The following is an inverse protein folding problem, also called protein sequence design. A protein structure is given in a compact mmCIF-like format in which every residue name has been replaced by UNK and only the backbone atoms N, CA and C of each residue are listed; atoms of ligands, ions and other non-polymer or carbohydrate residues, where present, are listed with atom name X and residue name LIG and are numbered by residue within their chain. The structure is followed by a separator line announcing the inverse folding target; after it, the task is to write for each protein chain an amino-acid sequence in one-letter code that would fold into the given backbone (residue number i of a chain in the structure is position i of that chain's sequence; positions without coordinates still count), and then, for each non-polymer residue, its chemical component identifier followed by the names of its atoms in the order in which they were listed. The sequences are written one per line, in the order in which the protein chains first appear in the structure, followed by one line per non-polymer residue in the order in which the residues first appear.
data_IF_451193841258
#
_entry.id   IF_451193841258
#
_cell.length_a   1.000
_cell.length_b   1.000
_cell.length_c   1.000
_cell.angle_alpha   90.00
_cell.angle_beta   90.00
_cell.angle_gamma   90.00
#
_symmetry.space_group_name_H-M   'P 1'
#
loop_
_entity.id
_entity.type
_entity.pdbx_description
1 polymer ?
#
# COMPACT_ATOMS: atom_id res chain seq x y z
N UNK A 1 -9.84 -23.60 14.50
CA UNK A 1 -8.63 -24.01 13.61
C UNK A 1 -8.33 -22.86 13.61
N UNK A 2 -6.74 -22.63 13.08
CA UNK A 2 -6.36 -22.02 12.62
C UNK A 2 -6.49 -21.59 11.06
N UNK A 3 -7.26 -20.48 11.03
CA UNK A 3 -7.46 -19.63 9.68
C UNK A 3 -6.21 -19.06 8.44
N UNK A 4 -5.15 -19.06 9.08
CA UNK A 4 -4.01 -19.32 7.88
C UNK A 4 -3.50 -20.46 8.08
N UNK A 5 -3.18 -20.65 5.79
CA UNK A 5 -2.75 -22.10 6.21
C UNK A 5 -1.52 -22.03 5.14
N UNK A 6 -0.76 -22.86 5.55
CA UNK A 6 0.57 -23.16 4.75
C UNK A 6 0.50 -23.94 4.05
N UNK A 7 0.66 -23.40 2.73
CA UNK A 7 0.64 -23.68 1.14
C UNK A 7 2.22 -23.95 0.59
N UNK A 8 3.34 -23.63 0.77
CA UNK A 8 4.04 -24.24 0.44
C UNK A 8 5.42 -24.11 1.78
N UNK A 9 6.59 -24.45 1.11
CA UNK A 9 8.17 -24.49 2.51
C UNK A 9 8.32 -23.12 2.62
N UNK A 10 9.00 -22.66 3.82
CA UNK A 10 9.24 -21.51 3.85
C UNK A 10 10.71 -21.43 4.40
N UNK A 11 11.59 -21.76 3.39
CA UNK A 11 12.97 -21.89 3.35
C UNK A 11 13.45 -20.45 3.23
N UNK A 12 13.87 -19.28 4.06
CA UNK A 12 13.63 -18.13 4.14
C UNK A 12 15.30 -17.62 4.23
N UNK A 13 16.28 -16.60 3.70
CA UNK A 13 17.52 -15.96 4.20
C UNK A 13 16.90 -14.43 4.79
N UNK A 14 16.74 -14.15 6.38
CA UNK A 14 16.92 -13.20 6.86
C UNK A 14 15.26 -12.23 6.34
N UNK A 15 13.84 -12.80 6.04
CA UNK A 15 13.06 -12.31 5.24
C UNK A 15 12.44 -11.15 5.41
N UNK A 16 12.44 -10.22 4.87
CA UNK A 16 11.48 -8.71 4.77
C UNK A 16 9.67 -9.25 4.90
N UNK A 17 9.18 -9.20 5.64
CA UNK A 17 7.43 -9.02 5.21
C UNK A 17 7.23 -7.94 4.95
N UNK A 18 6.57 -7.89 3.18
CA UNK A 18 6.05 -6.17 3.05
C UNK A 18 4.52 -6.90 2.68
N UNK A 19 3.64 -5.59 3.72
CA UNK A 19 2.26 -6.08 3.21
C UNK A 19 1.36 -4.90 2.18
N UNK A 20 1.43 -5.21 1.30
CA UNK A 20 0.47 -4.23 0.49
C UNK A 20 -0.07 -4.76 0.06
N UNK A 21 -1.82 -4.41 0.44
CA UNK A 21 -2.96 -5.01 0.31
C UNK A 21 -4.10 -4.11 0.17
N UNK A 22 -5.05 -4.05 -0.92
CA UNK A 22 -5.92 -3.34 -1.09
C UNK A 22 -6.90 -2.57 -0.08
N UNK A 23 -7.72 -2.12 0.41
CA UNK A 23 -8.71 -1.09 1.08
C UNK A 23 -8.30 0.32 1.44
N UNK A 24 -9.14 0.59 2.44
CA UNK A 24 -8.88 1.78 3.10
C UNK A 24 -7.76 3.08 2.40
N UNK A 25 -6.31 2.19 3.06
CA UNK A 25 -5.19 2.99 2.76
C UNK A 25 -4.72 2.26 1.36
N UNK A 26 -5.48 2.54 0.32
CA UNK A 26 -4.66 2.05 -1.41
C UNK A 26 -5.36 3.51 -2.37
N UNK A 27 -5.55 4.34 -2.00
CA UNK A 27 -5.68 5.40 -2.50
C UNK A 27 -4.70 5.49 -4.00
N UNK A 28 -5.42 5.34 -5.15
CA UNK A 28 -4.96 5.16 -6.46
C UNK A 28 -4.26 3.77 -6.88
N UNK A 29 -4.96 2.67 -5.77
CA UNK A 29 -4.26 1.28 -5.82
C UNK A 29 -2.94 0.99 -5.96
N UNK A 30 -2.23 2.06 -5.14
CA UNK A 30 -0.68 2.14 -5.10
C UNK A 30 -0.64 0.76 -4.70
N UNK A 31 -0.91 0.42 -3.36
CA UNK A 31 -0.54 -0.55 -2.57
C UNK A 31 -0.74 -2.04 -3.14
N UNK A 32 -1.73 -2.14 -4.16
CA UNK A 32 -2.34 -3.31 -4.56
C UNK A 32 -1.32 -3.18 -6.22
N UNK A 33 -1.23 -2.09 -6.91
CA UNK A 33 0.01 -2.14 -8.01
C UNK A 33 1.45 -2.67 -7.60
N UNK A 34 1.73 -2.26 -6.08
CA UNK A 34 3.42 -2.53 -5.60
C UNK A 34 3.23 -4.12 -5.34
N UNK A 35 2.02 -4.62 -4.33
CA UNK A 35 2.33 -5.68 -3.86
C UNK A 35 1.71 -6.83 -5.16
N UNK A 36 1.08 -6.37 -6.04
CA UNK A 36 1.29 -7.35 -7.80
C UNK A 36 2.89 -7.20 -8.17
N UNK A 37 3.15 -6.26 -8.52
CA UNK A 37 4.26 -5.62 -9.25
C UNK A 37 5.89 -6.75 -8.56
N UNK A 38 5.70 -7.04 -6.95
CA UNK A 38 6.59 -7.57 -5.99
C UNK A 38 6.32 -8.97 -6.31
N UNK A 39 4.83 -9.18 -5.81
CA UNK A 39 4.81 -10.78 -5.80
C UNK A 39 4.80 -11.48 -7.86
N UNK A 40 5.00 -10.84 -8.73
CA UNK A 40 4.96 -11.34 -10.00
C UNK A 40 5.59 -13.00 -10.20
N UNK A 41 7.26 -12.75 -9.67
CA UNK A 41 7.65 -13.60 -9.65
C UNK A 41 8.19 -14.61 -8.12
N UNK A 42 6.87 -14.69 -7.34
CA UNK A 42 6.73 -15.47 -6.31
C UNK A 42 6.19 -16.35 -5.95
N UNK A 43 6.32 -17.00 -5.24
CA UNK A 43 5.81 -18.80 -4.92
C UNK A 43 4.95 -18.61 -3.52
N UNK A 44 3.61 -18.91 -3.87
CA UNK A 44 2.68 -18.85 -2.72
C UNK A 44 3.46 -19.81 -1.69
N UNK A 45 3.39 -18.59 -0.34
CA UNK A 45 3.49 -19.87 0.61
C UNK A 45 2.64 -19.94 1.99
N UNK A 46 2.00 -19.13 1.64
CA UNK A 46 0.54 -19.05 2.94
C UNK A 46 -0.62 -18.26 2.56
N UNK A 47 -1.50 -18.66 3.03
CA UNK A 47 -2.96 -17.67 2.77
C UNK A 47 -4.07 -17.94 3.81
N UNK A 48 -4.92 -17.11 3.79
CA UNK A 48 -5.74 -16.92 4.63
C UNK A 48 -7.12 -17.51 3.94
N UNK A 49 -8.66 -18.48 5.00
CA UNK A 49 -9.22 -19.14 4.57
C UNK A 49 -10.02 -17.99 4.23
N UNK A 50 -10.76 -17.89 2.30
CA UNK A 50 -11.38 -16.73 2.20
C UNK A 50 -12.80 -16.25 2.97
N UNK A 51 -13.34 -17.70 3.47
CA UNK A 51 -14.78 -17.93 3.68
C UNK A 51 -14.56 -17.75 4.83
N UNK A 52 -13.80 -17.36 5.85
CA UNK A 52 -13.61 -17.11 7.20
C UNK A 52 -13.29 -15.58 7.24
N UNK A 53 -12.74 -14.82 6.29
CA UNK A 53 -12.16 -13.45 6.34
C UNK A 53 -13.37 -12.72 5.54
N UNK A 54 -13.74 -12.76 4.79
CA UNK A 54 -14.40 -12.17 3.45
C UNK A 54 -16.08 -12.18 3.56
N UNK A 55 -16.67 -11.23 3.80
CA UNK A 55 -18.32 -11.07 3.43
C UNK A 55 -18.15 -10.86 2.23
N UNK A 56 -18.67 -11.67 1.14
CA UNK A 56 -18.79 -11.76 -0.40
C UNK A 56 -20.11 -10.95 -0.70
N UNK A 57 -20.84 -10.16 -0.18
CA UNK A 57 -21.60 -9.22 -0.20
C UNK A 57 -20.95 -7.99 -0.30
N UNK A 58 -19.86 -7.59 0.59
CA UNK A 58 -18.87 -6.31 0.43
C UNK A 58 -18.19 -6.57 -0.42
N UNK A 59 -17.18 -8.12 -0.26
CA UNK A 59 -16.25 -8.57 -1.26
C UNK A 59 -16.51 -9.44 -1.90
N UNK A 60 -17.61 -8.72 -3.47
CA UNK A 60 -17.93 -9.72 -4.68
C UNK A 60 -16.64 -10.39 -5.29
N UNK A 61 -16.98 -11.52 -5.70
CA UNK A 61 -16.12 -12.40 -6.25
C UNK A 61 -16.18 -11.82 -7.75
N UNK A 62 -15.47 -11.26 -8.55
CA UNK A 62 -15.68 -11.13 -9.81
C UNK A 62 -15.54 -12.27 -10.71
N UNK A 63 -16.65 -12.14 -11.78
CA UNK A 63 -16.72 -12.92 -12.95
C UNK A 63 -15.72 -12.64 -14.31
N UNK A 64 -15.08 -13.33 -14.96
CA UNK A 64 -14.40 -12.71 -16.34
C UNK A 64 -15.14 -13.58 -17.49
N UNK A 65 -15.32 -13.48 -18.34
CA UNK A 65 -16.49 -13.18 -19.82
C UNK A 65 -14.95 -13.15 -20.83
N UNK A 66 -15.15 -13.89 -21.33
CA UNK A 66 -14.51 -13.78 -22.50
C UNK A 66 -15.01 -13.93 -23.84
N UNK A 67 -15.31 -13.04 -24.49
CA UNK A 67 -16.08 -13.56 -25.95
C UNK A 67 -17.50 -14.37 -25.78
N UNK A 68 -17.91 -13.76 -24.17
CA UNK A 68 -19.68 -13.90 -24.22
C UNK A 68 -19.72 -15.40 -23.18
N UNK A 69 -18.34 -16.08 -23.12
CA UNK A 69 -18.05 -16.99 -22.29
C UNK A 69 -17.54 -16.69 -21.00
N UNK A 70 -18.33 -17.22 -19.88
CA UNK A 70 -18.15 -17.32 -18.64
C UNK A 70 -16.47 -18.45 -18.29
N UNK A 71 -15.42 -18.04 -17.69
CA UNK A 71 -13.89 -18.23 -17.78
C UNK A 71 -13.52 -18.64 -16.22
N UNK A 72 -14.01 -18.03 -15.54
CA UNK A 72 -13.38 -17.96 -14.97
C UNK A 72 -13.83 -16.56 -13.39
N UNK A 73 -14.08 -17.59 -11.86
CA UNK A 73 -14.13 -16.47 -10.65
C UNK A 73 -13.05 -16.25 -10.22
N UNK A 74 -12.81 -15.02 -10.11
CA UNK A 74 -11.59 -14.41 -8.76
C UNK A 74 -12.47 -13.84 -7.74
N UNK A 75 -12.16 -15.02 -6.57
CA UNK A 75 -12.44 -14.70 -5.02
C UNK A 75 -11.31 -13.66 -4.62
N UNK A 76 -11.95 -12.75 -3.69
CA UNK A 76 -11.28 -12.09 -3.09
C UNK A 76 -10.19 -12.93 -1.93
N UNK A 77 -9.47 -12.70 -1.50
CA UNK A 77 -8.08 -12.92 -1.31
C UNK A 77 -7.05 -12.69 -0.25
N UNK A 78 -6.03 -12.91 0.81
CA UNK A 78 -5.16 -12.35 1.41
C UNK A 78 -4.46 -13.64 1.69
N UNK A 79 -2.82 -13.56 0.60
CA UNK A 79 -1.77 -14.76 0.43
C UNK A 79 -0.88 -13.54 0.71
N UNK A 80 0.13 -14.65 0.97
CA UNK A 80 1.79 -14.52 1.40
C UNK A 80 2.40 -15.27 0.42
N UNK A 81 3.55 -14.41 -0.84
CA UNK A 81 3.66 -15.28 -1.70
C UNK A 81 5.69 -14.56 -1.06
N UNK A 82 6.61 -15.93 -1.42
CA UNK A 82 7.75 -15.91 -0.87
C UNK A 82 8.80 -15.01 -2.38
N UNK A 83 9.67 -14.74 -1.98
CA UNK A 83 10.50 -14.24 -3.50
C UNK A 83 12.03 -14.81 -2.84
N UNK A 84 13.05 -14.67 -3.43
CA UNK A 84 14.34 -15.15 -3.44
C UNK A 84 15.10 -13.25 -4.12
N UNK A 85 15.96 -13.00 -2.55
CA UNK A 85 16.22 -11.52 -2.55
C UNK A 85 17.92 -12.60 -2.87
N UNK A 86 18.82 -10.84 -3.63
CA UNK A 86 20.19 -11.10 -3.55
C UNK A 86 20.97 -11.48 -1.80
N UNK A 87 20.24 -10.31 -0.69
CA UNK A 87 20.61 -10.50 0.20
C UNK A 87 19.67 -11.44 1.38
N UNK A 88 18.50 -10.41 1.51
CA UNK A 88 17.47 -11.03 2.45
C UNK A 88 16.36 -11.38 1.76
N UNK A 89 15.73 -12.32 2.04
CA UNK A 89 14.56 -12.75 1.38
C UNK A 89 13.25 -11.67 1.13
N UNK A 90 12.62 -11.92 0.15
CA UNK A 90 11.13 -11.07 0.71
C UNK A 90 9.71 -11.97 0.88
N UNK A 91 9.16 -11.70 1.61
CA UNK A 91 7.59 -12.02 1.89
C UNK A 91 6.81 -11.00 1.53
N UNK A 92 6.26 -11.32 0.81
CA UNK A 92 4.43 -10.30 0.34
C UNK A 92 3.55 -11.06 0.54
N UNK A 93 2.84 -9.97 1.37
CA UNK A 93 1.23 -9.98 1.91
C UNK A 93 0.65 -9.40 0.46
N UNK A 94 -0.75 -10.03 -0.32
CA UNK A 94 -1.40 -9.27 -0.98
C UNK A 94 -2.77 -9.83 -0.93
N UNK A 95 -3.49 -8.76 -1.38
CA UNK A 95 -4.90 -8.89 -1.47
C UNK A 95 -6.02 -8.26 -1.19
N UNK A 96 -7.55 -8.61 -0.57
CA UNK A 96 -8.32 -7.60 -0.41
C UNK A 96 -8.10 -7.53 1.37
N UNK A 97 -8.36 -6.29 1.63
CA UNK A 97 -9.10 -6.12 3.02
C UNK A 97 -10.01 -6.94 3.35
N UNK A 98 -9.93 -7.64 4.40
CA UNK A 98 -11.06 -8.72 4.78
C UNK A 98 -12.10 -7.77 5.95
N UNK A 99 -13.29 -8.10 6.14
CA UNK A 99 -14.23 -7.78 6.77
C UNK A 99 -14.48 -7.93 8.05
N UNK A 100 -13.70 -9.01 8.25
CA UNK A 100 -14.04 -9.63 9.77
C UNK A 100 -12.70 -10.33 9.95
N UNK A 101 -12.34 -10.79 11.35
CA UNK A 101 -11.55 -11.78 11.99
C UNK A 101 -9.51 -11.00 11.97
N UNK A 102 -10.05 -9.82 11.84
CA UNK A 102 -9.29 -8.31 12.13
C UNK A 102 -7.78 -9.16 13.12
N UNK A 103 -8.12 -9.22 14.56
CA UNK A 103 -7.20 -9.38 15.80
C UNK A 103 -7.00 -11.21 15.17
N UNK A 104 -7.48 -12.14 15.05
CA UNK A 104 -6.68 -13.49 14.88
C UNK A 104 -6.45 -13.18 13.18
N UNK A 105 -6.47 -12.61 12.58
CA UNK A 105 -5.74 -12.40 10.90
C UNK A 105 -4.49 -12.29 11.76
N UNK A 106 -4.04 -11.05 12.84
CA UNK A 106 -3.17 -10.17 13.20
C UNK A 106 -2.29 -11.18 14.06
N UNK A 107 -2.96 -12.15 14.85
CA UNK A 107 -2.07 -12.67 15.92
C UNK A 107 -1.60 -13.95 15.21
N UNK A 108 -2.02 -14.67 14.20
CA UNK A 108 -1.59 -15.88 13.27
C UNK A 108 -0.72 -15.06 12.58
N UNK A 109 -0.33 -14.12 11.80
CA UNK A 109 0.34 -13.57 11.22
C UNK A 109 1.44 -13.36 11.56
N UNK A 110 1.33 -12.76 12.92
CA UNK A 110 2.23 -12.23 14.15
C UNK A 110 3.58 -13.91 14.42
N UNK A 111 2.61 -14.87 14.52
CA UNK A 111 3.22 -16.25 14.68
C UNK A 111 3.64 -16.89 13.78
N UNK A 112 2.96 -16.34 12.26
CA UNK A 112 4.16 -16.91 11.31
C UNK A 112 4.75 -15.90 10.64
N UNK A 113 5.34 -14.62 11.23
CA UNK A 113 6.17 -14.29 10.88
C UNK A 113 7.35 -14.31 11.81
N UNK A 114 7.04 -14.78 13.20
CA UNK A 114 7.89 -14.73 14.26
C UNK A 114 8.91 -16.77 13.92
N UNK A 115 8.00 -17.66 13.25
CA UNK A 115 8.39 -18.87 12.63
C UNK A 115 9.05 -18.50 11.76
N UNK A 116 8.64 -17.46 10.45
CA UNK A 116 9.64 -17.77 9.22
C UNK A 116 10.68 -16.73 9.28
N UNK A 117 10.95 -16.30 11.09
CA UNK A 117 11.99 -15.27 11.31
C UNK A 117 12.45 -13.90 10.42
N UNK A 118 11.14 -13.67 10.41
CA UNK A 118 10.95 -12.40 9.79
C UNK A 118 12.11 -11.07 10.40
N UNK A 119 12.70 -10.21 9.87
CA UNK A 119 13.21 -9.77 10.32
C UNK A 119 13.14 -8.23 10.23
N UNK A 120 12.14 -7.78 9.16
CA UNK A 120 11.48 -6.19 9.44
C UNK A 120 10.26 -6.30 8.96
N UNK A 121 9.09 -5.53 9.08
CA UNK A 121 7.69 -5.55 8.59
C UNK A 121 8.12 -4.25 7.65
N UNK A 122 7.62 -4.11 6.45
CA UNK A 122 7.19 -3.05 6.00
C UNK A 122 5.87 -2.89 5.13
N UNK A 123 5.08 -1.85 6.03
CA UNK A 123 3.53 -1.35 5.23
C UNK A 123 3.52 -0.33 4.25
N UNK A 124 2.69 -0.97 3.41
CA UNK A 124 2.81 -0.11 2.15
C UNK A 124 1.31 0.45 2.09
N UNK A 125 0.94 2.06 2.05
CA UNK A 125 -0.75 2.46 1.58
C UNK A 125 -0.33 3.54 0.74
N UNK A 126 -1.49 4.12 0.31
CA UNK A 126 -1.36 5.61 -0.79
C UNK A 126 -2.62 6.11 0.35
N UNK A 127 -2.75 7.39 0.47
CA UNK A 127 -3.86 8.22 0.81
C UNK A 127 -3.56 9.50 -0.30
N UNK A 128 -5.10 10.18 -0.52
CA UNK A 128 -5.40 10.89 -1.25
C UNK A 128 -4.88 12.31 -0.45
N UNK A 129 -4.20 13.43 -1.17
CA UNK A 129 -3.65 14.56 -0.76
C UNK A 129 -3.67 15.51 -2.10
N UNK A 130 -3.07 17.05 -1.02
CA UNK A 130 -3.44 18.36 -1.92
C UNK A 130 -2.45 18.40 -3.05
N UNK A 131 -1.66 17.21 -3.52
CA UNK A 131 -0.43 17.17 -4.17
C UNK A 131 -1.07 17.34 -5.97
N UNK A 132 0.31 17.63 -6.24
CA UNK A 132 0.31 17.59 -8.17
C UNK A 132 0.94 16.57 -8.71
N UNK A 133 0.27 16.08 -9.60
CA UNK A 133 0.66 15.18 -10.63
C UNK A 133 2.26 15.41 -11.05
N UNK A 134 2.54 16.59 -11.18
CA UNK A 134 3.64 17.02 -12.37
C UNK A 134 4.68 17.25 -11.52
N UNK A 135 4.84 16.48 -9.43
CA UNK A 135 5.76 16.36 -8.99
C UNK A 135 6.40 15.13 -8.92
N UNK A 136 7.44 14.02 -8.35
CA UNK A 136 7.72 13.25 -7.90
C UNK A 136 6.66 13.25 -6.79
N UNK A 137 5.92 11.86 -6.41
CA UNK A 137 5.07 11.46 -5.50
C UNK A 137 5.67 11.57 -4.29
N UNK A 138 5.31 12.60 -3.25
CA UNK A 138 5.72 12.50 -2.04
C UNK A 138 5.23 11.07 -0.82
N UNK A 139 6.28 10.75 -0.40
CA UNK A 139 6.07 9.37 0.51
C UNK A 139 6.31 10.13 2.08
N UNK A 140 4.70 9.80 2.43
CA UNK A 140 5.58 10.29 4.40
C UNK A 140 6.17 8.67 4.86
N UNK A 141 7.09 8.81 5.50
CA UNK A 141 7.81 7.49 6.54
C UNK A 141 7.34 7.27 7.87
N UNK A 142 7.02 6.36 8.44
CA UNK A 142 6.39 5.69 9.38
C UNK A 142 7.55 4.41 10.22
N UNK A 143 8.15 4.80 11.51
CA UNK A 143 8.82 3.62 11.67
C UNK A 143 8.99 3.68 13.44
N UNK A 144 8.69 2.35 14.08
CA UNK A 144 9.00 1.42 15.23
C UNK A 144 10.69 1.89 15.53
N UNK A 145 11.60 2.32 14.39
CA UNK A 145 13.03 2.01 15.05
C UNK A 145 13.44 3.41 13.77
N UNK A 146 13.69 4.45 15.15
CA UNK A 146 14.25 5.93 14.24
C UNK A 146 15.38 5.84 13.50
N UNK A 147 16.46 4.67 13.25
CA UNK A 147 17.77 4.11 12.42
C UNK A 147 17.06 3.69 11.19
N UNK A 148 16.06 3.33 10.84
CA UNK A 148 14.80 2.79 10.01
C UNK A 148 14.08 3.80 9.15
N UNK A 149 14.02 5.28 9.76
CA UNK A 149 13.35 6.55 9.47
C UNK A 149 14.49 7.28 8.42
N UNK A 150 14.12 6.86 6.96
CA UNK A 150 14.42 7.82 6.08
C UNK A 150 14.36 9.09 6.20
N UNK A 151 15.51 10.31 6.23
CA UNK A 151 15.26 11.33 6.34
C UNK A 151 14.21 11.83 5.97
N UNK A 152 12.81 12.59 6.70
CA UNK A 152 11.65 12.48 6.41
C UNK A 152 11.21 13.52 7.34
N UNK A 153 9.93 14.34 7.19
CA UNK A 153 9.11 15.24 7.95
C UNK A 153 8.68 14.56 9.40
N UNK A 154 9.09 14.36 10.35
CA UNK A 154 8.26 13.78 11.49
C UNK A 154 7.04 13.83 11.77
N UNK A 155 6.23 13.15 11.80
CA UNK A 155 5.19 13.28 12.08
C UNK A 155 4.76 13.74 13.47
N UNK A 156 4.20 14.48 13.96
CA UNK A 156 3.46 15.15 15.02
C UNK A 156 2.81 13.85 15.64
N UNK A 157 1.94 13.86 16.31
CA UNK A 157 0.56 12.52 17.37
C UNK A 157 -0.13 12.94 16.23
N UNK A 158 -0.74 11.58 15.42
CA UNK A 158 -1.68 11.67 14.79
C UNK A 158 -2.64 10.59 14.99
N UNK A 159 -4.08 10.77 15.03
CA UNK A 159 -5.22 10.08 15.43
C UNK A 159 -5.67 9.76 14.52
N UNK A 160 -5.88 8.94 13.53
CA UNK A 160 -6.81 8.31 12.31
C UNK A 160 -7.17 7.16 12.54
N UNK A 161 -8.62 6.72 11.79
CA UNK A 161 -9.43 5.48 11.63
C UNK A 161 -8.04 4.30 10.82
N UNK A 162 -7.54 3.50 11.53
CA UNK A 162 -6.29 2.33 11.61
C UNK A 162 -7.37 1.42 10.14
N UNK A 163 -6.21 1.25 8.85
CA UNK A 163 -6.49 -0.04 7.89
C UNK A 163 -5.89 -1.02 8.65
N UNK A 164 -6.49 -2.04 7.92
CA UNK A 164 -5.34 -3.63 8.16
C UNK A 164 -3.91 -3.79 7.88
N UNK A 165 -3.38 -3.07 7.17
CA UNK A 165 -2.03 -2.69 7.01
C UNK A 165 -1.38 -2.24 8.63
N UNK A 166 -2.23 -1.24 8.97
CA UNK A 166 -1.71 -0.50 10.13
C UNK A 166 -1.99 -1.81 11.34
N UNK A 167 -2.91 -2.47 11.74
CA UNK A 167 -3.28 -3.28 12.24
C UNK A 167 -2.34 -4.44 12.77
N UNK A 168 -1.87 -5.01 11.26
CA UNK A 168 -0.95 -6.13 11.16
C UNK A 168 0.52 -6.09 11.57
N UNK A 169 0.79 -4.74 10.67
CA UNK A 169 2.53 -4.23 11.28
C UNK A 169 2.19 -3.89 12.18
N UNK A 170 1.50 -3.15 13.01
CA UNK A 170 1.95 -3.12 14.34
C UNK A 170 1.71 -4.31 15.67
N UNK A 171 0.85 -5.49 15.53
CA UNK A 171 0.86 -6.56 15.97
C UNK A 171 2.29 -7.36 15.56
N UNK A 172 2.70 -7.40 14.94
CA UNK A 172 3.63 -7.97 14.11
C UNK A 172 5.03 -7.27 15.43
N UNK A 173 4.97 -6.13 15.14
CA UNK A 173 6.52 -5.44 15.83
C UNK A 173 5.90 -5.43 17.20
N UNK A 174 4.98 -5.17 17.94
CA UNK A 174 4.95 -5.27 19.37
C UNK A 174 4.81 -7.15 19.78
N UNK A 175 4.32 -7.93 19.12
CA UNK A 175 4.26 -9.05 19.61
C UNK A 175 5.50 -9.97 19.35
N UNK A 176 6.86 -9.49 18.67
CA UNK A 176 7.66 -9.86 18.23
C UNK A 176 8.82 -9.44 18.18
N UNK A 177 8.98 -8.05 18.72
CA UNK A 177 9.95 -6.68 18.87
C UNK A 177 10.57 -6.71 17.40
N UNK A 178 9.73 -7.07 16.30
CA UNK A 178 10.16 -7.10 14.86
C UNK A 178 10.10 -5.25 14.44
N UNK A 179 11.44 -4.28 14.01
CA UNK A 179 11.05 -3.47 13.35
C UNK A 179 9.98 -2.93 12.43
N UNK A 180 9.04 -2.03 12.49
CA UNK A 180 8.43 -1.99 10.94
C UNK A 180 8.18 -0.50 10.87
N UNK A 181 8.81 -0.22 9.21
CA UNK A 181 8.54 0.79 8.50
C UNK A 181 7.42 0.96 7.54
N UNK A 182 6.53 2.24 7.81
CA UNK A 182 5.76 2.28 6.24
C UNK A 182 6.00 3.03 5.62
N UNK A 183 5.36 3.22 4.38
CA UNK A 183 5.57 3.84 3.07
C UNK A 183 4.35 4.09 2.62
N UNK A 184 3.90 5.80 3.00
CA UNK A 184 2.51 5.98 2.38
C UNK A 184 2.35 7.02 1.42
N UNK A 185 2.28 6.93 0.06
CA UNK A 185 2.57 7.59 -0.88
C UNK A 185 1.28 8.84 -0.79
N UNK A 186 1.59 9.95 -1.02
CA UNK A 186 0.42 10.99 -1.20
C UNK A 186 -0.12 11.20 -2.68
N UNK A 187 -1.42 10.74 -2.66
CA UNK A 187 -1.90 10.44 -4.14
C UNK A 187 -2.56 11.82 -4.35
N UNK A 188 -2.57 12.47 -5.75
CA UNK A 188 -3.15 13.97 -5.98
C UNK A 188 -5.07 13.36 -5.97
N UNK A 189 -5.49 14.26 -5.02
CA UNK A 189 -6.84 13.98 -4.94
C UNK A 189 -7.95 13.70 -6.00
N UNK A 190 -7.55 14.48 -6.83
CA UNK A 190 -8.35 14.56 -8.36
C UNK A 190 -8.45 13.07 -9.45
N UNK A 191 -7.11 12.44 -8.73
CA UNK A 191 -7.06 11.20 -9.63
C UNK A 191 -8.10 9.90 -9.47
N UNK A 192 -8.29 9.71 -10.59
CA UNK A 192 -8.88 7.66 -10.32
C UNK A 192 -8.47 7.32 -11.20
N UNK A 193 -8.70 5.94 -10.57
CA UNK A 193 -8.21 4.58 -10.86
C UNK A 193 -6.17 4.28 -10.29
N UNK A 194 -5.41 3.27 -11.19
CA UNK A 194 -4.18 2.96 -10.98
C UNK A 194 -3.47 4.79 -10.49
N UNK A 195 -2.73 4.90 -9.80
CA UNK A 195 -1.99 5.87 -9.84
C UNK A 195 0.00 5.87 -9.76
N UNK A 196 -0.08 5.34 -11.28
CA UNK A 196 1.50 4.61 -11.47
C UNK A 196 2.31 5.55 -11.24
N UNK A 197 2.52 6.59 -10.72
CA UNK A 197 3.37 7.74 -10.84
C UNK A 197 3.78 7.59 -9.02
N UNK A 198 2.37 7.19 -8.34
CA UNK A 198 2.81 6.41 -6.79
C UNK A 198 3.59 5.36 -6.82
N UNK A 199 3.19 4.69 -7.75
CA UNK A 199 3.62 3.12 -7.86
C UNK A 199 5.09 3.07 -7.49
N UNK A 200 5.75 3.81 -9.10
CA UNK A 200 6.77 3.75 -9.39
C UNK A 200 7.87 4.51 -8.46
N UNK A 201 6.97 5.43 -7.80
CA UNK A 201 8.25 5.94 -6.43
C UNK A 201 7.82 5.01 -5.75
N UNK A 202 6.92 4.26 -4.97
CA UNK A 202 7.09 3.20 -3.57
C UNK A 202 8.06 1.98 -4.06
N UNK A 203 8.22 1.66 -5.35
CA UNK A 203 9.08 1.05 -5.64
C UNK A 203 10.39 0.79 -5.69
N UNK A 204 11.10 1.99 -6.52
CA UNK A 204 11.65 2.91 -6.05
C UNK A 204 12.81 2.82 -4.88
N UNK A 205 11.30 3.53 -4.09
CA UNK A 205 11.85 3.30 -2.22
C UNK A 205 11.97 1.78 -2.18
N UNK A 206 10.90 0.95 -1.82
CA UNK A 206 11.70 -0.35 -1.37
C UNK A 206 12.49 -1.07 -2.49
N UNK A 207 12.88 -1.02 -3.45
CA UNK A 207 13.86 -1.03 -3.98
C UNK A 207 15.20 -1.12 -3.16
N UNK A 208 15.30 0.37 -3.22
CA UNK A 208 16.62 0.89 -2.57
C UNK A 208 16.61 0.63 -0.48
N UNK A 209 15.75 0.02 -0.18
CA UNK A 209 15.32 -0.09 1.46
C UNK A 209 15.71 -1.61 1.38
N UNK A 210 15.21 -2.32 0.57
CA UNK A 210 15.31 -4.31 0.76
C UNK A 210 16.47 -4.79 -0.06
N UNK A 211 17.47 -3.41 -0.62
CA UNK A 211 18.56 -4.17 -1.51
C UNK A 211 17.95 -4.93 -2.84
N UNK A 212 16.51 -4.73 -3.23
CA UNK A 212 16.51 -5.90 -4.58
C UNK A 212 16.31 -5.52 -5.43
N UNK A 213 16.46 -6.28 -6.41
CA UNK A 213 16.52 -5.42 -8.42
C UNK A 213 15.27 -5.68 -8.94
N UNK A 214 14.36 -4.50 -8.83
CA UNK A 214 13.25 -5.35 -9.31
C UNK A 214 13.36 -4.47 -10.62
N UNK A 215 12.27 -4.74 -11.91
CA UNK A 215 12.36 -4.13 -13.26
C UNK A 215 11.61 -3.54 -13.03
N UNK A 216 11.67 -1.84 -13.42
CA UNK A 216 10.66 -1.09 -13.33
C UNK A 216 10.16 -0.17 -15.05
N UNK A 217 10.66 -1.07 -15.83
CA UNK A 217 10.78 -0.43 -17.18
C UNK A 217 9.23 -0.67 -17.22
N UNK A 218 8.27 -1.41 -16.89
CA UNK A 218 7.06 -1.58 -17.01
C UNK A 218 6.42 -0.42 -16.92
N UNK A 219 6.83 -0.06 -15.76
CA UNK A 219 5.85 0.77 -14.15
C UNK A 219 6.15 1.95 -14.98
N UNK A 220 8.02 2.61 -15.57
CA UNK A 220 8.37 3.72 -15.65
C UNK A 220 7.39 4.09 -17.10
N UNK A 221 6.77 3.15 -18.01
CA UNK A 221 6.31 3.45 -18.64
C UNK A 221 4.89 3.99 -18.69
N UNK A 222 4.05 3.27 -17.89
CA UNK A 222 2.65 3.64 -17.13
C UNK A 222 2.60 4.92 -16.68
N UNK A 223 3.39 4.99 -15.90
CA UNK A 223 3.80 6.55 -15.01
C UNK A 223 4.01 7.43 -15.83
N UNK A 224 4.78 7.21 -17.24
CA UNK A 224 4.79 8.14 -17.75
C UNK A 224 3.44 8.74 -19.07
N UNK A 225 3.11 7.87 -19.42
CA UNK A 225 1.43 7.66 -20.14
C UNK A 225 0.51 8.54 -19.15
N UNK A 226 0.94 7.87 -17.95
CA UNK A 226 -0.49 8.24 -17.38
C UNK A 226 -0.17 10.00 -16.44
N UNK A 227 1.00 10.26 -16.95
CA UNK A 227 1.60 11.43 -16.55
C UNK A 227 1.25 12.57 -17.60
N UNK A 228 1.39 12.30 -18.49
CA UNK A 228 1.18 13.08 -20.03
C UNK A 228 -0.41 12.76 -20.62
N UNK A 229 -1.05 11.60 -20.08
CA UNK A 229 -2.72 12.10 -19.97
C UNK A 229 -3.56 12.62 -19.00
N UNK A 230 -3.06 13.04 -17.91
CA UNK A 230 -3.08 14.07 -16.63
C UNK A 230 -2.92 15.45 -17.66
N UNK A 231 -1.84 15.57 -17.79
CA UNK A 231 -1.39 16.88 -18.42
C UNK A 231 -2.14 17.16 -19.80
N UNK A 232 -2.46 16.54 -20.87
CA UNK A 232 -3.57 16.46 -22.04
C UNK A 232 -5.13 16.85 -21.45
N UNK A 233 -5.44 16.45 -20.23
CA UNK A 233 -6.98 16.93 -19.69
C UNK A 233 -6.75 17.59 -19.11
N UNK A 234 -5.97 18.87 -18.75
CA UNK A 234 -5.94 19.85 -18.24
C UNK A 234 -5.28 21.08 -18.91
N UNK A 235 -5.17 20.37 -20.00
CA UNK A 235 -4.90 21.75 -21.33
C UNK A 235 -5.62 22.34 -21.50
N UNK A 236 -6.77 22.55 -21.25
CA UNK A 236 -8.19 23.02 -22.07
C UNK A 236 -9.17 23.36 -20.33
N UNK A 237 -7.97 23.25 -19.46
CA UNK A 237 -8.86 24.28 -18.23
C UNK A 237 -7.95 24.66 -17.29
N UNK A 238 -7.85 26.31 -17.46
CA UNK A 238 -6.94 27.26 -17.06
C UNK A 238 -7.01 27.08 -15.66
N UNK A 239 -8.14 27.39 -14.70
CA UNK A 239 -8.60 27.18 -13.30
C UNK A 239 -7.58 25.70 -12.57
N UNK A 240 -7.61 24.53 -13.77
CA UNK A 240 -7.13 23.39 -12.84
C UNK A 240 -5.78 23.43 -12.88
N UNK A 241 -5.24 24.19 -14.24
CA UNK A 241 -3.59 23.99 -14.38
C UNK A 241 -2.76 25.13 -13.16
N UNK A 242 -3.81 26.49 -12.88
CA UNK A 242 -3.32 27.03 -11.63
C UNK A 242 -3.39 26.56 -10.73
N UNK A 243 -4.61 25.72 -10.14
CA UNK A 243 -4.47 25.26 -9.08
C UNK A 243 -3.14 23.97 -8.77
N UNK A 244 -2.97 23.13 -9.97
CA UNK A 244 -1.67 22.55 -10.26
C UNK A 244 -0.39 23.10 -9.77
N UNK A 245 0.05 24.09 -10.15
CA UNK A 245 0.66 25.47 -10.07
C UNK A 245 0.69 26.04 -9.11
N UNK A 246 0.02 26.37 -8.08
CA UNK A 246 -0.26 26.21 -6.47
C UNK A 246 0.08 24.96 -5.61
N UNK A 247 -0.58 23.94 -5.71
CA UNK A 247 0.09 22.60 -4.99
C UNK A 247 1.67 22.38 -5.29
N UNK A 248 2.00 22.52 -6.53
CA UNK A 248 3.38 22.08 -6.63
C UNK A 248 4.10 23.24 -5.94
N UNK A 249 3.87 24.66 -6.11
CA UNK A 249 4.51 25.53 -5.19
C UNK A 249 4.21 25.15 -3.60
N UNK A 250 3.08 25.19 -3.38
CA UNK A 250 3.04 24.63 -1.83
C UNK A 250 3.59 23.22 -1.71
N UNK A 251 4.08 22.89 -2.12
CA UNK A 251 4.82 21.29 -1.64
C UNK A 251 6.36 21.55 -2.03
N UNK A 252 6.56 22.41 -2.40
CA UNK A 252 8.72 23.05 -2.81
C UNK A 252 8.56 23.65 -1.73
N UNK A 253 7.56 24.77 -0.55
CA UNK A 253 7.78 25.28 0.36
C UNK A 253 7.38 24.52 1.57
N UNK A 254 7.50 22.95 1.91
CA UNK A 254 7.40 22.54 2.98
C UNK A 254 8.40 22.21 3.71
N UNK A 255 8.89 22.99 4.95
CA UNK A 255 9.73 22.75 5.40
C UNK A 255 9.35 21.77 6.63
N UNK A 256 10.88 21.22 7.71
CA UNK A 256 10.42 20.04 8.36
C UNK A 256 9.59 20.44 9.61
N UNK A 257 9.49 22.19 9.83
CA UNK A 257 8.37 22.65 11.12
C UNK A 257 7.32 22.21 10.52
N UNK A 258 6.62 22.58 9.00
CA UNK A 258 5.14 21.61 8.46
C UNK A 258 4.80 20.44 9.15
N UNK A 259 5.06 19.86 9.14
CA UNK A 259 4.79 18.80 10.02
C UNK A 259 2.92 18.43 10.44
N UNK A 260 3.35 19.58 11.78
CA UNK A 260 1.93 19.90 12.26
C UNK A 260 0.50 19.93 11.14
N UNK A 261 1.28 21.18 10.21
CA UNK A 261 -0.08 21.43 9.15
C UNK A 261 -0.32 20.00 8.42
N UNK A 262 0.47 18.74 7.55
CA UNK A 262 0.13 17.72 7.21
C UNK A 262 -0.67 17.35 7.82
N UNK A 263 -0.59 17.03 9.54
CA UNK A 263 -1.45 16.28 10.10
C UNK A 263 -2.68 16.55 10.38
N UNK A 264 -3.10 17.99 10.50
CA UNK A 264 -3.95 18.22 10.56
C UNK A 264 -5.11 18.26 9.04
N UNK A 265 -4.30 18.50 7.92
CA UNK A 265 -4.93 18.56 6.68
C UNK A 265 -4.97 16.69 6.11
N UNK A 266 -4.54 15.70 7.27
CA UNK A 266 -4.65 14.80 6.73
C UNK A 266 -5.92 13.78 8.25
N UNK A 267 -5.87 14.32 9.02
CA UNK A 267 -7.28 14.31 10.05
C UNK A 267 -8.68 14.64 9.52
N UNK A 268 -8.39 16.02 8.89
CA UNK A 268 -9.66 16.94 8.50
C UNK A 268 -10.01 15.96 7.33
N UNK A 269 -9.31 15.60 6.03
CA UNK A 269 -9.65 15.04 5.05
C UNK A 269 -10.18 13.59 5.17
N UNK A 270 -9.68 12.86 6.30
CA UNK A 270 -10.04 11.53 6.67
C UNK A 270 -11.51 11.57 7.59
N UNK A 271 -11.64 12.88 8.01
CA UNK A 271 -13.06 13.20 9.07
C UNK A 271 -13.99 13.04 7.88
N UNK A 272 -14.02 14.47 6.64
CA UNK A 272 -14.84 14.06 5.88
C UNK A 272 -15.22 13.03 5.20
N UNK A 273 -13.88 12.37 4.58
CA UNK A 273 -14.54 11.13 4.71
C UNK A 273 -15.24 9.76 5.15
N UNK A 274 -15.07 9.99 6.62
CA UNK A 274 -15.93 9.49 7.12
C UNK A 274 -17.28 10.05 7.46
N UNK A 275 -17.83 11.28 7.15
CA UNK A 275 -19.08 11.73 6.91
C UNK A 275 -19.67 11.75 5.88
N UNK A 276 -19.19 11.06 4.68
CA UNK A 276 -19.61 10.80 3.18
C UNK A 276 -20.09 9.32 3.06
N UNK A 277 -21.17 8.54 3.94
CA UNK A 277 -21.71 7.76 4.03
C UNK A 277 -23.11 8.12 3.47
N UNK A 278 -23.09 7.89 2.25
CA UNK A 278 -23.85 8.23 1.67
C UNK A 278 -23.84 6.83 0.34
N UNK A 279 -24.62 5.80 0.49
CA UNK A 279 -25.20 4.89 -0.98
C UNK A 279 -24.87 5.08 -2.34
N UNK A 280 -23.82 4.99 -3.15
CA UNK A 280 -24.15 4.79 -4.07
C UNK A 280 -25.40 4.22 -4.19
N UNK A 281 -26.36 4.47 -4.91
CA UNK A 281 -27.83 3.83 -5.99
C UNK A 281 -27.26 3.42 -7.28
#
# INVERSE_FOLDING_TARGET
MPILEIKGPIDLNDPVLVIAISGWVDGGMVATRVGEHLKADGRLVAGFRPDDVFDYQSNRPSFELIDGAGTKIHWPSLTIDALKGDGSDVLVMTGNEPNAMWQEIADELAGFARTARVSKVVAVGAIPAMVAHTQETPIIVSSTDPALTPIGVPLGRLVVPAALVNVLSHQISDANGIPQVGFWAQVPHYVSGSYWPGVETVLNRLSAFLGLRVDLRGVHREATEMRSRLDEALANRPEAQQMIEELGQQASSLSPEDGANLTDEIETFLRDLGDDDTPFS
#
